data_IF_792312883681
#
_entry.id   IF_792312883681
#
_cell.length_a   1.000
_cell.length_b   1.000
_cell.length_c   1.000
_cell.angle_alpha   90.00
_cell.angle_beta   90.00
_cell.angle_gamma   90.00
#
_symmetry.space_group_name_H-M   'P 1'
#
loop_
_entity.id
_entity.type
_entity.pdbx_description
1 polymer ?
#
# COMPACT_ATOMS: atom_id res chain seq x y z
N UNK A 1 -47.26 26.63 9.39
CA UNK A 1 -48.68 26.27 8.41
C UNK A 1 -48.30 26.55 7.17
N UNK A 2 -48.21 25.50 5.96
CA UNK A 2 -47.41 26.02 4.97
C UNK A 2 -46.24 26.47 4.85
N UNK A 3 -44.97 25.25 3.97
CA UNK A 3 -44.12 25.44 3.09
C UNK A 3 -44.24 25.74 1.59
N UNK A 4 -43.07 26.29 1.36
CA UNK A 4 -42.79 25.91 -0.19
C UNK A 4 -41.99 26.97 -0.57
N UNK A 5 -40.97 26.50 -1.08
CA UNK A 5 -39.51 26.90 -1.70
C UNK A 5 -39.21 26.02 -2.95
N UNK A 6 -39.95 26.31 -4.18
CA UNK A 6 -39.83 25.39 -5.76
C UNK A 6 -38.45 26.30 -5.86
N UNK A 7 -37.35 25.00 -5.84
CA UNK A 7 -36.42 25.54 -6.48
C UNK A 7 -36.68 24.98 -8.04
N UNK A 8 -37.25 26.49 -9.17
CA UNK A 8 -36.93 25.77 -10.39
C UNK A 8 -36.04 25.51 -11.20
N UNK A 9 -35.86 24.26 -11.91
CA UNK A 9 -34.69 24.14 -12.38
C UNK A 9 -35.41 23.97 -14.07
N UNK A 10 -34.87 25.25 -14.19
CA UNK A 10 -35.45 25.72 -15.89
C UNK A 10 -34.52 24.26 -16.73
N UNK A 11 -35.38 23.64 -17.19
CA UNK A 11 -35.15 22.66 -17.70
C UNK A 11 -34.63 22.83 -19.88
N UNK A 12 -33.15 23.19 -19.79
CA UNK A 12 -33.11 23.84 -21.28
C UNK A 12 -33.31 22.32 -21.82
N UNK A 13 -34.03 22.07 -22.31
CA UNK A 13 -34.42 21.62 -23.71
C UNK A 13 -34.24 21.92 -24.97
N UNK A 14 -32.72 21.92 -25.06
CA UNK A 14 -32.41 22.64 -26.65
C UNK A 14 -32.72 20.86 -27.38
N UNK A 15 -33.14 20.65 -28.35
CA UNK A 15 -32.81 19.64 -29.27
C UNK A 15 -31.26 19.62 -29.99
N UNK A 16 -31.16 18.21 -29.86
CA UNK A 16 -29.47 18.20 -30.24
C UNK A 16 -29.45 18.07 -31.74
N UNK A 17 -30.07 18.36 -32.76
CA UNK A 17 -30.03 19.03 -33.90
C UNK A 17 -29.77 20.30 -34.61
N UNK A 18 -30.12 20.63 -33.16
CA UNK A 18 -29.79 22.76 -33.43
C UNK A 18 -28.25 22.91 -33.00
N UNK A 19 -26.88 21.59 -32.16
CA UNK A 19 -26.14 21.42 -31.65
C UNK A 19 -25.26 21.93 -32.75
N UNK A 20 -24.59 23.02 -33.26
CA UNK A 20 -24.04 22.86 -34.50
C UNK A 20 -22.65 21.95 -34.85
N UNK A 21 -22.59 20.80 -35.21
CA UNK A 21 -21.21 20.10 -35.25
C UNK A 21 -19.85 20.86 -35.09
N UNK A 22 -18.84 20.61 -34.31
CA UNK A 22 -18.06 20.87 -34.44
C UNK A 22 -17.04 21.26 -36.00
N UNK A 23 -16.81 21.96 -36.47
CA UNK A 23 -16.11 21.83 -37.56
C UNK A 23 -15.09 20.43 -37.74
N UNK A 24 -14.87 20.13 -39.08
CA UNK A 24 -14.48 18.76 -39.38
C UNK A 24 -13.11 18.47 -39.39
N UNK A 25 -12.58 19.55 -38.91
CA UNK A 25 -11.36 19.50 -38.75
C UNK A 25 -10.70 18.73 -37.60
N UNK A 26 -11.57 19.64 -36.36
CA UNK A 26 -11.61 19.32 -34.53
C UNK A 26 -11.65 18.29 -34.36
N UNK A 27 -12.84 17.40 -35.33
CA UNK A 27 -13.49 16.04 -35.03
C UNK A 27 -12.33 15.24 -35.60
N UNK A 28 -11.14 15.69 -36.28
CA UNK A 28 -10.53 14.74 -36.89
C UNK A 28 -9.23 14.31 -36.05
N UNK A 29 -8.78 15.14 -35.14
CA UNK A 29 -7.92 14.99 -34.10
C UNK A 29 -8.18 14.09 -32.93
N UNK A 30 -9.66 14.06 -32.69
CA UNK A 30 -9.93 13.28 -31.83
C UNK A 30 -10.21 12.00 -32.08
N UNK A 31 -10.33 11.76 -33.50
CA UNK A 31 -10.68 10.27 -33.86
C UNK A 31 -9.32 9.59 -34.77
N UNK A 32 -7.82 11.05 -34.60
CA UNK A 32 -6.73 10.15 -34.53
C UNK A 32 -6.57 9.43 -33.41
N UNK A 33 -6.65 7.76 -33.72
CA UNK A 33 -5.97 6.66 -33.14
C UNK A 33 -4.42 6.92 -33.33
N UNK A 34 -3.85 7.02 -32.30
CA UNK A 34 -2.12 7.56 -31.83
C UNK A 34 -2.19 5.77 -33.07
N UNK A 35 -1.34 6.42 -34.25
CA UNK A 35 -0.78 5.73 -34.99
C UNK A 35 -0.31 4.66 -34.09
N UNK A 36 -0.70 3.53 -34.28
CA UNK A 36 0.44 2.73 -33.33
C UNK A 36 2.02 2.12 -33.94
N UNK A 37 2.75 3.00 -33.27
CA UNK A 37 4.05 2.83 -33.08
C UNK A 37 4.36 1.55 -32.73
N UNK A 38 4.86 0.46 -33.29
CA UNK A 38 5.55 -1.05 -32.99
C UNK A 38 5.89 -0.72 -31.60
N UNK A 39 5.03 -0.73 -30.94
CA UNK A 39 5.91 -0.87 -29.54
C UNK A 39 6.84 -1.52 -29.56
N UNK A 40 7.86 -0.89 -30.07
CA UNK A 40 9.49 -1.07 -29.86
C UNK A 40 9.52 -2.29 -28.65
N UNK A 41 9.57 -3.19 -27.98
CA UNK A 41 9.88 -4.22 -27.31
C UNK A 41 10.93 -3.45 -26.44
N UNK A 42 10.81 -2.53 -25.90
CA UNK A 42 11.48 -1.96 -25.04
C UNK A 42 12.76 -2.56 -24.22
N UNK A 43 13.65 -3.24 -25.04
CA UNK A 43 14.81 -3.67 -24.61
C UNK A 43 14.95 -3.55 -23.38
N UNK A 44 14.66 -4.51 -22.31
CA UNK A 44 15.24 -4.08 -20.85
C UNK A 44 16.29 -3.91 -21.14
N UNK A 45 17.22 -2.95 -20.87
CA UNK A 45 18.01 -2.49 -20.73
C UNK A 45 19.23 -3.03 -19.11
N UNK A 46 19.88 -4.10 -19.36
CA UNK A 46 20.16 -4.52 -18.65
C UNK A 46 21.03 -3.74 -17.52
N UNK A 47 20.30 -3.05 -16.91
CA UNK A 47 20.33 -2.06 -15.46
C UNK A 47 21.23 -2.87 -14.83
N UNK A 48 22.61 -2.80 -14.46
CA UNK A 48 23.50 -3.28 -14.00
C UNK A 48 22.69 -3.65 -12.43
N UNK A 49 22.34 -4.65 -11.55
CA UNK A 49 22.30 -4.76 -10.27
C UNK A 49 22.61 -3.91 -9.53
N UNK A 50 22.28 -2.80 -9.26
CA UNK A 50 22.47 -1.16 -8.42
C UNK A 50 23.33 -1.91 -7.21
N UNK A 51 24.40 -1.77 -7.48
CA UNK A 51 25.46 -1.78 -6.15
C UNK A 51 25.08 -1.57 -4.89
N UNK A 52 24.35 -2.22 -4.39
CA UNK A 52 23.53 -1.81 -3.06
C UNK A 52 24.76 -2.68 -1.89
N UNK A 53 25.18 -1.24 -1.31
CA UNK A 53 26.29 -1.42 -0.19
C UNK A 53 25.86 -2.27 1.25
N UNK A 54 26.50 -2.94 1.42
CA UNK A 54 26.27 -3.54 2.66
C UNK A 54 26.76 -2.58 3.98
N UNK A 55 25.52 -2.43 4.38
CA UNK A 55 25.68 -1.27 5.77
C UNK A 55 25.81 -2.50 7.12
N UNK A 56 27.10 -2.65 7.45
CA UNK A 56 27.09 -3.16 9.10
C UNK A 56 26.84 -1.92 10.34
N UNK A 57 25.69 -2.17 10.85
CA UNK A 57 24.99 -1.41 11.97
C UNK A 57 25.57 -1.59 13.16
N UNK A 58 26.09 -0.54 13.93
CA UNK A 58 26.93 -1.12 15.26
C UNK A 58 25.68 -1.05 16.36
N UNK A 59 24.33 -0.51 15.73
CA UNK A 59 22.80 -0.81 16.43
C UNK A 59 22.06 -0.89 15.78
N UNK A 60 21.36 -1.94 15.51
CA UNK A 60 19.94 -2.23 14.69
C UNK A 60 18.75 -1.61 15.62
N UNK A 61 18.52 -0.38 14.99
CA UNK A 61 16.86 0.26 15.47
C UNK A 61 15.68 -1.18 16.31
N UNK A 62 15.49 -1.32 17.14
CA UNK A 62 14.59 -2.46 17.75
C UNK A 62 13.89 -1.87 19.09
N UNK A 63 12.68 -1.64 18.81
CA UNK A 63 11.66 -2.04 20.23
C UNK A 63 11.82 -3.36 20.53
N UNK A 64 11.64 -3.83 21.70
CA UNK A 64 11.36 -4.85 22.53
C UNK A 64 9.53 -4.39 23.24
N UNK A 65 9.19 -5.06 22.89
CA UNK A 65 7.82 -5.00 23.80
C UNK A 65 7.33 -6.43 24.54
N UNK A 66 7.19 -6.19 25.85
CA UNK A 66 6.98 -7.28 26.97
C UNK A 66 5.80 -7.64 26.93
N UNK A 67 5.11 -8.75 26.58
CA UNK A 67 3.79 -9.10 26.76
C UNK A 67 3.33 -9.26 28.26
N UNK A 68 2.10 -8.71 28.40
CA UNK A 68 1.46 -8.90 29.26
C UNK A 68 0.63 -10.44 29.82
N UNK A 69 0.30 -11.31 28.86
CA UNK A 69 0.20 -12.57 28.39
C UNK A 69 0.89 -13.25 27.74
N UNK A 70 1.94 -13.69 28.52
CA UNK A 70 3.07 -14.58 27.56
C UNK A 70 2.24 -15.80 27.46
N UNK A 71 3.12 -16.48 26.08
CA UNK A 71 2.03 -17.71 25.46
C UNK A 71 3.49 -18.67 25.20
N UNK A 72 2.82 -19.79 24.94
CA UNK A 72 4.07 -20.68 24.08
C UNK A 72 3.37 -20.80 23.04
N UNK A 73 4.13 -20.71 22.30
CA UNK A 73 4.32 -21.27 20.66
C UNK A 73 5.61 -22.00 20.05
N UNK A 74 5.34 -22.94 19.36
CA UNK A 74 6.45 -24.35 18.98
C UNK A 74 6.91 -24.55 20.37
N UNK A 75 6.78 -24.92 21.24
CA UNK A 75 7.02 -25.79 22.72
C UNK A 75 7.63 -24.36 23.30
N UNK A 76 8.64 -23.17 22.98
CA UNK A 76 8.82 -21.59 23.36
C UNK A 76 7.98 -21.54 23.97
N UNK A 77 8.39 -20.52 25.04
CA UNK A 77 7.86 -19.61 26.21
C UNK A 77 7.58 -18.36 25.69
N UNK A 78 7.30 -17.35 25.30
CA UNK A 78 7.10 -16.05 24.13
C UNK A 78 6.65 -14.97 25.52
N UNK A 79 7.85 -14.09 26.15
CA UNK A 79 7.76 -13.37 26.76
C UNK A 79 7.60 -11.69 26.56
N UNK A 80 8.27 -11.67 25.60
CA UNK A 80 8.73 -10.37 24.68
C UNK A 80 8.91 -10.95 23.41
N UNK A 81 8.49 -9.20 22.70
CA UNK A 81 8.53 -9.56 20.69
C UNK A 81 9.48 -8.74 20.45
N UNK A 82 10.78 -8.42 20.22
CA UNK A 82 11.26 -7.47 19.55
C UNK A 82 11.56 -8.03 18.08
N UNK A 83 10.89 -6.38 18.10
CA UNK A 83 10.38 -5.63 16.53
C UNK A 83 11.67 -4.54 15.90
N UNK A 84 11.98 -5.12 14.89
CA UNK A 84 13.13 -4.33 14.03
C UNK A 84 12.12 -3.53 12.73
N UNK A 85 12.83 -2.80 11.90
CA UNK A 85 12.28 -1.95 10.96
C UNK A 85 13.00 -3.15 9.63
N UNK A 86 12.31 -3.44 9.15
CA UNK A 86 12.48 -3.66 7.84
C UNK A 86 13.59 -2.92 6.56
N UNK A 87 14.77 -3.23 6.29
CA UNK A 87 15.36 -2.94 4.97
C UNK A 87 14.21 -3.01 3.83
N UNK A 88 14.94 -1.86 2.81
CA UNK A 88 14.04 -2.23 1.75
C UNK A 88 14.36 -3.07 0.90
N UNK A 89 15.67 -4.26 0.79
CA UNK A 89 15.42 -5.22 0.16
C UNK A 89 14.25 -6.21 1.28
N UNK A 90 14.24 -6.26 2.18
CA UNK A 90 13.13 -7.31 2.55
C UNK A 90 11.70 -6.72 2.57
N UNK A 91 11.42 -5.02 2.72
CA UNK A 91 10.36 -4.98 2.26
C UNK A 91 10.01 -5.59 0.86
N UNK A 92 10.78 -5.51 0.04
CA UNK A 92 10.60 -5.73 -1.22
C UNK A 92 10.94 -7.06 -1.33
N UNK A 93 11.38 -8.33 -0.61
CA UNK A 93 11.09 -9.32 -0.76
C UNK A 93 9.53 -9.84 -0.50
N UNK A 94 9.18 -9.23 0.83
CA UNK A 94 7.82 -9.59 0.90
C UNK A 94 6.74 -9.27 0.03
N UNK A 95 6.80 -8.01 -0.82
CA UNK A 95 5.94 -8.17 -1.65
C UNK A 95 5.79 -9.04 -3.05
N UNK A 96 7.17 -9.19 -3.22
CA UNK A 96 7.79 -10.04 -4.43
C UNK A 96 7.12 -11.32 -4.22
N UNK A 97 7.23 -11.88 -2.58
CA UNK A 97 6.66 -13.38 -2.26
C UNK A 97 5.05 -13.22 -2.55
N UNK A 98 4.61 -11.95 -2.17
CA UNK A 98 2.98 -12.16 -2.53
C UNK A 98 2.37 -10.46 -2.83
N UNK A 99 2.21 -10.54 -3.53
CA UNK A 99 1.65 -9.10 -4.32
C UNK A 99 0.22 -8.70 -3.71
N UNK A 100 -0.55 -9.41 -2.77
CA UNK A 100 -1.53 -8.87 -2.07
C UNK A 100 -1.01 -9.27 -0.85
N UNK A 101 0.09 -8.68 -0.30
CA UNK A 101 0.95 -8.80 1.13
C UNK A 101 0.03 -7.82 2.10
N UNK A 102 -0.96 -7.90 3.16
CA UNK A 102 -1.35 -7.32 3.91
C UNK A 102 -0.39 -6.86 5.05
N UNK A 103 -0.56 -5.78 5.84
CA UNK A 103 0.27 -5.61 6.69
C UNK A 103 0.70 -6.27 7.37
N UNK A 104 -0.06 -7.23 8.21
CA UNK A 104 0.81 -8.34 8.86
C UNK A 104 1.27 -9.26 8.59
N UNK A 105 1.74 -9.50 6.90
CA UNK A 105 3.20 -10.00 6.63
C UNK A 105 4.34 -9.55 6.82
N UNK A 106 4.19 -7.65 6.46
CA UNK A 106 5.12 -7.09 7.20
C UNK A 106 5.64 -7.17 8.12
N UNK A 107 4.91 -7.30 9.69
CA UNK A 107 4.59 -7.23 10.91
C UNK A 107 5.39 -8.66 11.56
N UNK A 108 4.89 -9.60 10.47
CA UNK A 108 5.85 -11.18 10.80
C UNK A 108 7.23 -11.05 10.44
N UNK A 109 7.39 -10.73 9.66
CA UNK A 109 9.14 -10.20 9.45
C UNK A 109 9.75 -9.06 10.11
N UNK A 110 9.25 -7.95 10.78
CA UNK A 110 9.82 -7.31 12.14
C UNK A 110 10.03 -8.32 12.90
N UNK A 111 9.06 -8.86 13.35
CA UNK A 111 9.03 -9.77 14.64
C UNK A 111 9.52 -10.83 14.94
N UNK A 112 9.31 -11.14 13.96
CA UNK A 112 10.06 -12.87 13.35
C UNK A 112 9.02 -13.98 13.70
N UNK A 113 7.92 -13.53 14.39
CA UNK A 113 6.67 -14.33 14.59
C UNK A 113 5.64 -14.31 13.51
N UNK A 114 4.86 -15.47 12.87
CA UNK A 114 3.94 -15.25 11.91
C UNK A 114 2.78 -15.03 12.09
N UNK A 115 2.57 -14.27 11.25
CA UNK A 115 1.28 -13.39 10.82
C UNK A 115 -0.12 -13.60 11.30
N UNK A 116 -0.49 -15.03 11.80
CA UNK A 116 -1.28 -16.16 12.28
C UNK A 116 -1.02 -15.80 13.68
N UNK A 117 0.06 -15.75 14.56
CA UNK A 117 0.73 -15.45 16.02
C UNK A 117 0.01 -14.39 16.09
N UNK A 118 0.45 -13.05 15.41
CA UNK A 118 -0.02 -11.83 15.78
C UNK A 118 -1.36 -11.45 15.42
N UNK A 119 -1.94 -11.89 14.83
CA UNK A 119 -3.69 -11.83 14.72
C UNK A 119 -4.02 -12.39 15.90
N UNK A 120 -3.53 -13.37 16.71
CA UNK A 120 -3.95 -14.52 17.66
C UNK A 120 -3.69 -13.79 18.87
N UNK A 121 -2.74 -12.58 18.86
CA UNK A 121 -2.50 -11.89 20.34
C UNK A 121 -3.53 -11.38 21.13
N UNK A 122 -3.99 -11.32 22.12
CA UNK A 122 -4.84 -10.50 23.04
C UNK A 122 -4.64 -9.30 22.48
N UNK A 123 -6.05 -8.56 22.19
CA UNK A 123 -6.21 -7.36 22.01
C UNK A 123 -5.14 -6.38 22.48
N UNK A 124 -4.92 -6.13 23.72
CA UNK A 124 -3.89 -5.30 24.51
C UNK A 124 -2.06 -5.63 24.02
N UNK A 125 -2.10 -6.96 24.01
CA UNK A 125 -0.64 -7.12 23.46
C UNK A 125 -0.55 -7.39 21.97
N UNK A 126 -1.97 -7.53 21.25
CA UNK A 126 -1.38 -7.65 19.90
C UNK A 126 -1.48 -5.67 19.53
N UNK A 127 -2.47 -4.69 19.88
CA UNK A 127 -2.12 -3.19 19.75
C UNK A 127 -0.92 -2.71 20.48
N UNK A 128 -0.14 -3.04 21.31
CA UNK A 128 1.03 -2.49 21.81
C UNK A 128 2.23 -2.98 20.78
N UNK A 129 2.23 -4.32 20.02
CA UNK A 129 3.22 -5.01 18.94
C UNK A 129 2.62 -4.37 17.95
N UNK A 130 1.65 -4.24 17.58
CA UNK A 130 1.19 -3.67 16.05
C UNK A 130 1.42 -2.11 16.14
N UNK A 131 1.32 -1.18 17.06
CA UNK A 131 1.56 -0.45 17.07
C UNK A 131 2.84 0.30 17.06
N UNK A 132 3.71 -0.54 17.43
CA UNK A 132 5.23 -0.08 17.50
C UNK A 132 5.84 -0.66 16.54
N UNK A 133 5.14 -1.90 15.72
CA UNK A 133 5.85 -2.18 14.28
C UNK A 133 5.45 -1.20 13.14
N UNK A 134 4.18 -0.71 13.15
CA UNK A 134 3.95 0.50 12.93
C UNK A 134 4.20 1.47 12.12
N UNK A 135 4.88 1.72 13.70
CA UNK A 135 5.92 3.06 13.89
C UNK A 135 7.23 2.60 12.66
N UNK A 136 7.88 1.63 12.42
CA UNK A 136 8.55 1.03 11.38
C UNK A 136 8.60 1.19 9.84
N UNK A 137 7.48 0.89 10.28
CA UNK A 137 6.61 1.31 8.34
C UNK A 137 7.19 2.20 7.78
N UNK A 138 7.74 2.00 5.89
CA UNK A 138 7.71 3.54 5.20
C UNK A 138 6.48 4.14 5.61
N UNK A 139 6.34 5.25 5.38
CA UNK A 139 5.42 6.60 5.43
C UNK A 139 4.62 6.37 4.05
N UNK A 140 4.57 5.87 3.38
CA UNK A 140 3.63 5.42 2.09
C UNK A 140 2.65 4.62 2.66
N UNK A 141 2.87 3.38 3.84
CA UNK A 141 2.16 2.34 4.30
C UNK A 141 1.45 3.31 4.92
N UNK A 142 1.74 3.82 5.73
CA UNK A 142 1.02 4.72 6.58
C UNK A 142 -0.12 5.12 6.69
N UNK A 143 -0.47 5.66 5.60
CA UNK A 143 -1.81 6.42 5.07
C UNK A 143 -2.75 6.15 4.40
N UNK A 144 -3.08 4.84 4.55
CA UNK A 144 -3.96 4.25 4.20
C UNK A 144 -5.25 3.28 5.45
N UNK A 145 -5.42 4.46 6.05
CA UNK A 145 -6.74 4.67 7.19
C UNK A 145 -8.24 5.43 6.67
#
# INVERSE_FOLDING_TARGET
>A
MKPDTETETTDLAVDASEIPLPPEELSRDWDAEPEAAEAEKAKVEDTPPAEIAELDFLEEPSVTVTLRYPFRFDGREVRTVTIRPLSVAETGGVIQANRDASVHDFYAVMTGLPAAVIRALPGEDGEAVTGAAFDFLPRFMRGGG
#
